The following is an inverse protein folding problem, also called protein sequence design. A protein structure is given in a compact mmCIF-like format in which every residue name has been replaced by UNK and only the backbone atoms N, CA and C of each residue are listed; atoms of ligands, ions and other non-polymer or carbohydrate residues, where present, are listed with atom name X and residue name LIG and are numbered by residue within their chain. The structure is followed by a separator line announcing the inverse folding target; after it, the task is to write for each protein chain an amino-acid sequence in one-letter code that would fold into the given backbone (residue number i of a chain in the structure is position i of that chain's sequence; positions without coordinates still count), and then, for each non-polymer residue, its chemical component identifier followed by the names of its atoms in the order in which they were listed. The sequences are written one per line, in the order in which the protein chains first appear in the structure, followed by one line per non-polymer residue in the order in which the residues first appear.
data_IF_127449841861
#
_entry.id   IF_127449841861
#
_cell.length_a   1.000
_cell.length_b   1.000
_cell.length_c   1.000
_cell.angle_alpha   90.00
_cell.angle_beta   90.00
_cell.angle_gamma   90.00
#
_symmetry.space_group_name_H-M   'P 1'
#
loop_
_entity.id
_entity.type
_entity.pdbx_description
1 polymer ?
#
# COMPACT_ATOMS: atom_id res chain seq x y z
N UNK A 1 10.93 6.75 -76.37
CA UNK A 1 10.10 6.82 -75.03
C UNK A 1 10.43 5.40 -74.81
N UNK A 2 10.62 5.64 -73.36
CA UNK A 2 10.96 6.79 -72.00
C UNK A 2 11.89 6.80 -71.19
N UNK A 3 12.67 7.77 -71.21
CA UNK A 3 12.59 8.95 -69.69
C UNK A 3 13.00 7.88 -68.43
N UNK A 4 14.16 8.02 -68.21
CA UNK A 4 14.46 8.72 -66.67
C UNK A 4 13.46 8.12 -65.33
N UNK A 5 14.71 7.76 -64.22
CA UNK A 5 15.04 8.77 -63.41
C UNK A 5 15.71 7.40 -62.09
N UNK A 6 16.97 7.73 -61.52
CA UNK A 6 17.89 8.22 -60.40
C UNK A 6 16.92 7.70 -58.76
N UNK A 7 17.85 7.63 -58.19
CA UNK A 7 18.18 7.77 -56.88
C UNK A 7 17.04 7.31 -55.73
N UNK A 8 17.30 6.25 -54.72
CA UNK A 8 17.71 6.58 -53.47
C UNK A 8 16.99 7.35 -52.45
N UNK A 9 17.02 6.87 -51.39
CA UNK A 9 16.76 7.38 -50.12
C UNK A 9 15.09 7.38 -49.66
N UNK A 10 14.40 6.91 -48.67
CA UNK A 10 14.63 7.05 -47.23
C UNK A 10 14.10 5.59 -46.56
N UNK A 11 15.18 4.45 -45.95
CA UNK A 11 14.58 3.72 -44.82
C UNK A 11 13.30 4.49 -44.20
N UNK A 12 12.47 3.97 -44.20
CA UNK A 12 11.18 4.65 -43.15
C UNK A 12 11.24 3.72 -42.20
N UNK A 13 12.20 3.50 -41.56
CA UNK A 13 12.50 2.55 -40.00
C UNK A 13 12.27 4.37 -39.44
N UNK A 14 10.68 4.82 -39.17
CA UNK A 14 10.63 5.45 -38.44
C UNK A 14 10.99 4.44 -37.05
N UNK A 15 11.82 5.61 -36.64
CA UNK A 15 12.35 5.70 -35.08
C UNK A 15 11.24 5.78 -34.14
N UNK A 16 10.78 4.04 -33.94
CA UNK A 16 10.36 3.92 -32.36
C UNK A 16 11.22 3.80 -31.78
N UNK A 17 12.30 4.61 -31.38
CA UNK A 17 13.06 5.44 -30.29
C UNK A 17 11.36 5.55 -29.46
N UNK A 18 11.37 4.56 -28.49
CA UNK A 18 10.26 4.80 -27.60
C UNK A 18 10.79 5.92 -26.79
N UNK A 19 9.80 7.25 -27.12
CA UNK A 19 9.95 8.35 -26.22
C UNK A 19 9.86 7.78 -24.70
N UNK A 20 10.92 7.84 -23.47
CA UNK A 20 10.88 7.45 -22.84
C UNK A 20 9.58 7.93 -21.82
N UNK A 21 8.49 8.36 -22.06
CA UNK A 21 7.43 9.32 -21.97
C UNK A 21 7.38 9.32 -20.29
N UNK A 22 8.49 8.98 -19.30
CA UNK A 22 8.15 8.89 -18.32
C UNK A 22 8.63 10.07 -17.55
N UNK A 23 8.19 10.80 -16.85
CA UNK A 23 8.44 11.88 -16.23
C UNK A 23 9.71 12.00 -15.44
N UNK A 24 10.97 12.81 -15.76
CA UNK A 24 11.77 12.86 -15.05
C UNK A 24 11.79 14.23 -13.71
N UNK A 25 12.29 13.41 -12.75
CA UNK A 25 11.95 13.74 -11.29
C UNK A 25 13.21 13.87 -11.24
N UNK A 26 13.65 15.30 -10.28
CA UNK A 26 14.52 15.89 -9.66
C UNK A 26 14.53 15.41 -8.03
N UNK A 27 15.44 14.82 -8.12
CA UNK A 27 16.06 14.39 -6.46
C UNK A 27 16.17 15.08 -5.33
N UNK A 28 15.68 15.16 -4.22
CA UNK A 28 15.66 16.05 -3.33
C UNK A 28 15.56 15.32 -1.98
N UNK A 29 16.80 14.85 -1.44
CA UNK A 29 16.91 13.69 -0.54
C UNK A 29 16.47 12.46 -0.40
N UNK A 30 15.31 11.97 0.28
CA UNK A 30 14.03 11.01 0.40
C UNK A 30 13.20 11.22 -0.74
N UNK A 31 12.88 12.74 -1.01
CA UNK A 31 11.53 13.35 -1.48
C UNK A 31 12.28 13.96 -3.27
N UNK A 32 10.91 13.67 -4.07
CA UNK A 32 10.78 13.54 -5.55
C UNK A 32 10.29 15.07 -6.07
N UNK A 33 10.76 15.76 -6.46
CA UNK A 33 10.09 17.09 -7.05
C UNK A 33 9.72 16.39 -8.69
N UNK A 34 8.56 16.48 -9.03
CA UNK A 34 8.08 16.49 -10.68
C UNK A 34 7.64 17.74 -10.75
N UNK A 35 8.76 18.53 -11.36
CA UNK A 35 8.22 19.77 -12.61
C UNK A 35 8.01 20.17 -13.15
N UNK A 36 7.42 19.22 -14.44
CA UNK A 36 6.21 19.92 -14.75
C UNK A 36 4.74 20.07 -14.62
N UNK A 37 4.42 18.94 -13.67
CA UNK A 37 3.23 18.90 -12.47
C UNK A 37 3.06 19.74 -11.33
N UNK A 38 4.58 20.43 -11.09
CA UNK A 38 5.09 21.18 -9.61
C UNK A 38 4.39 20.50 -8.29
N UNK A 39 4.81 19.18 -8.05
CA UNK A 39 4.73 17.97 -7.59
C UNK A 39 5.63 18.06 -6.60
N UNK A 40 5.76 17.72 -5.21
CA UNK A 40 7.20 17.40 -4.38
C UNK A 40 6.47 16.09 -3.65
N UNK A 41 6.97 14.86 -4.42
CA UNK A 41 6.34 13.39 -4.08
C UNK A 41 7.36 13.18 -2.51
N UNK A 42 6.65 12.87 -1.37
CA UNK A 42 7.42 12.65 -0.29
C UNK A 42 7.06 11.33 0.27
N UNK A 43 8.07 10.28 0.87
CA UNK A 43 7.67 9.33 1.65
C UNK A 43 6.48 9.35 2.14
N UNK A 44 5.49 8.27 1.89
CA UNK A 44 4.17 7.95 3.04
C UNK A 44 4.29 6.90 3.86
N UNK A 45 4.27 7.24 5.12
CA UNK A 45 4.10 5.95 6.25
C UNK A 45 4.99 4.84 6.01
N UNK A 46 6.57 5.16 5.38
CA UNK A 46 7.13 4.09 4.81
C UNK A 46 6.95 2.66 5.66
N UNK A 47 6.96 2.38 6.65
CA UNK A 47 6.52 1.00 7.39
C UNK A 47 4.94 0.74 7.06
N UNK A 48 4.38 1.48 7.12
CA UNK A 48 2.78 1.01 6.91
C UNK A 48 2.02 0.79 5.86
N UNK A 49 2.65 1.83 5.03
CA UNK A 49 1.41 2.18 3.79
C UNK A 49 2.50 1.60 3.03
N UNK A 50 1.54 0.36 1.75
CA UNK A 50 2.36 0.11 0.76
C UNK A 50 0.93 -0.07 -0.47
N UNK A 51 1.43 -0.12 -1.51
CA UNK A 51 0.39 -0.22 -3.05
C UNK A 51 0.10 -1.84 -2.54
N UNK A 52 -1.54 -1.95 -2.99
CA UNK A 52 -2.15 -3.25 -3.08
C UNK A 52 -1.77 -3.97 -4.22
N UNK A 53 -1.45 -3.04 -5.45
CA UNK A 53 -0.97 -3.23 -6.91
C UNK A 53 -0.05 -2.08 -6.86
N UNK A 54 1.59 -2.70 -7.87
CA UNK A 54 2.35 -1.86 -8.68
C UNK A 54 1.22 -1.61 -10.22
N UNK A 55 1.11 -0.95 -10.56
CA UNK A 55 0.54 -0.15 -11.88
C UNK A 55 1.65 -0.28 -13.14
N UNK A 56 1.54 1.06 -13.78
CA UNK A 56 2.45 1.34 -15.29
C UNK A 56 3.84 1.96 -14.37
N UNK A 57 4.63 2.20 -15.51
CA UNK A 57 5.29 3.07 -15.21
C UNK A 57 5.29 4.86 -15.53
N UNK A 58 5.42 5.02 -14.82
CA UNK A 58 5.03 6.77 -14.87
C UNK A 58 6.15 7.88 -14.92
N UNK A 59 7.54 8.13 -13.73
CA UNK A 59 8.51 8.70 -13.32
C UNK A 59 9.69 7.79 -13.17
N UNK A 60 10.61 8.59 -13.46
CA UNK A 60 12.10 8.39 -12.95
C UNK A 60 12.94 9.47 -12.70
N UNK A 61 13.62 9.03 -11.70
CA UNK A 61 14.69 10.37 -11.39
C UNK A 61 16.48 9.71 -12.30
N UNK A 62 16.31 8.38 -13.08
CA UNK A 62 17.50 7.82 -13.59
C UNK A 62 18.46 6.97 -12.96
N UNK A 63 17.58 6.82 -11.70
CA UNK A 63 18.70 5.68 -10.73
C UNK A 63 16.96 4.58 -10.58
N UNK A 64 15.93 5.08 -10.60
CA UNK A 64 14.41 3.99 -10.49
C UNK A 64 13.49 4.29 -11.15
N UNK A 65 12.62 3.62 -11.29
CA UNK A 65 11.21 3.92 -12.19
C UNK A 65 10.26 3.95 -10.68
N UNK A 66 9.36 4.94 -11.05
CA UNK A 66 8.31 5.00 -10.33
C UNK A 66 6.83 4.40 -10.88
N UNK A 67 6.01 4.14 -10.24
CA UNK A 67 5.11 3.58 -11.10
C UNK A 67 3.90 4.16 -10.72
N UNK A 68 2.52 3.91 -11.24
CA UNK A 68 1.29 4.43 -10.79
C UNK A 68 0.50 3.49 -9.67
N UNK A 69 -0.13 3.67 -9.17
CA UNK A 69 -0.85 2.69 -8.10
C UNK A 69 -2.09 2.55 -8.55
N UNK A 70 -2.61 1.34 -8.85
CA UNK A 70 -4.49 1.46 -9.60
C UNK A 70 -5.22 2.03 -8.66
N UNK A 71 -6.21 2.45 -8.92
CA UNK A 71 -7.24 3.35 -8.11
C UNK A 71 -6.89 4.29 -7.71
N UNK A 72 -5.73 4.68 -7.93
CA UNK A 72 -4.94 6.62 -7.14
C UNK A 72 -4.78 7.21 -8.24
N UNK A 73 -4.93 7.97 -7.88
CA UNK A 73 -4.36 9.35 -9.15
C UNK A 73 -2.23 9.36 -9.01
N UNK A 74 -1.94 9.73 -9.97
CA UNK A 74 -0.81 9.84 -10.08
C UNK A 74 0.05 10.96 -9.03
N UNK A 75 -0.98 12.27 -9.36
CA UNK A 75 -0.58 13.31 -8.76
C UNK A 75 -0.58 13.57 -7.05
N UNK A 76 -1.23 11.95 -6.69
CA UNK A 76 -1.70 12.52 -5.53
C UNK A 76 -0.47 10.92 -4.86
N UNK A 77 -0.69 9.82 -5.83
CA UNK A 77 0.47 8.79 -5.12
C UNK A 77 1.16 8.37 -6.14
N UNK A 78 2.12 7.78 -6.20
CA UNK A 78 3.14 6.84 -6.80
C UNK A 78 3.86 5.65 -5.66
N UNK A 79 4.84 4.61 -7.33
CA UNK A 79 5.66 3.81 -5.57
C UNK A 79 6.75 3.59 -6.75
N UNK A 80 7.50 3.01 -5.68
CA UNK A 80 8.55 2.26 -6.36
C UNK A 80 8.15 0.74 -6.52
N UNK A 81 8.77 0.26 -7.05
CA UNK A 81 8.92 -1.56 -7.49
C UNK A 81 10.28 -2.22 -6.61
N UNK A 82 11.03 -2.05 -5.69
CA UNK A 82 12.41 -2.34 -5.07
C UNK A 82 11.76 -4.05 -4.22
N UNK A 83 12.03 -4.79 -4.79
CA UNK A 83 11.55 -5.99 -4.70
C UNK A 83 10.92 -6.43 -3.52
N UNK A 84 9.58 -6.94 -3.60
CA UNK A 84 9.18 -7.51 -2.71
C UNK A 84 8.09 -6.29 -1.43
N UNK A 85 9.10 -5.27 -1.55
CA UNK A 85 8.54 -3.71 -0.74
C UNK A 85 8.30 -3.08 -1.90
N UNK A 86 7.68 -2.46 -2.12
CA UNK A 86 7.04 -0.98 -2.74
C UNK A 86 6.64 -0.02 -1.53
N UNK A 87 7.62 1.18 -1.54
CA UNK A 87 7.53 2.08 -1.10
C UNK A 87 6.87 2.99 -1.69
N UNK A 88 5.98 3.73 -0.98
CA UNK A 88 5.21 4.69 -1.89
C UNK A 88 4.97 6.41 -0.76
N UNK A 89 5.02 6.81 -2.21
CA UNK A 89 5.09 8.44 -2.12
C UNK A 89 3.80 9.10 -2.22
N UNK A 90 3.59 10.60 -1.41
CA UNK A 90 2.37 11.19 -1.41
C UNK A 90 3.26 12.28 -1.95
N UNK A 91 2.00 12.91 -2.66
CA UNK A 91 2.00 14.57 -2.56
C UNK A 91 2.57 15.37 -1.42
N UNK A 92 2.97 16.10 -1.38
CA UNK A 92 3.14 16.59 -0.13
C UNK A 92 2.35 17.41 0.29
N UNK A 93 1.19 17.70 -0.31
CA UNK A 93 -0.21 18.71 -0.18
C UNK A 93 -0.57 17.81 0.54
N UNK A 94 -0.99 16.61 0.56
CA UNK A 94 -1.62 15.23 0.97
C UNK A 94 -1.21 15.06 2.26
N UNK A 95 -1.69 14.82 3.55
CA UNK A 95 -1.43 14.06 4.66
C UNK A 95 -0.91 13.27 4.99
N UNK A 96 0.19 12.83 5.98
CA UNK A 96 0.52 11.78 5.96
C UNK A 96 -0.53 10.56 6.69
N UNK A 97 -0.18 9.46 5.52
CA UNK A 97 -1.66 8.20 6.44
C UNK A 97 -1.02 7.79 7.42
N UNK A 98 -1.50 8.00 8.78
CA UNK A 98 -2.02 7.61 10.10
C UNK A 98 -2.75 5.86 10.01
N UNK A 99 -2.98 5.56 11.10
CA UNK A 99 -4.53 4.67 11.20
C UNK A 99 -5.45 5.27 11.74
N UNK A 100 -5.67 6.93 12.01
CA UNK A 100 -6.22 7.58 12.19
C UNK A 100 -7.30 8.25 11.24
N UNK A 101 -6.34 8.72 10.21
CA UNK A 101 -6.93 8.91 8.91
C UNK A 101 -7.13 8.11 7.47
N UNK A 102 -6.92 7.02 8.04
CA UNK A 102 -6.75 6.07 6.84
C UNK A 102 -8.35 5.12 6.71
N UNK A 103 -8.82 5.36 7.61
CA UNK A 103 -10.48 4.92 7.55
C UNK A 103 -10.63 3.75 7.55
N UNK A 104 -10.06 2.62 7.80
CA UNK A 104 -9.90 0.67 7.35
C UNK A 104 -11.41 0.63 7.62
N UNK A 105 -11.89 0.08 6.39
CA UNK A 105 -13.37 -0.78 6.42
C UNK A 105 -13.28 -2.62 6.01
N UNK A 106 -11.89 -3.12 5.96
CA UNK A 106 -11.80 -4.17 5.78
C UNK A 106 -10.33 -4.14 6.26
N UNK A 107 -10.41 -5.86 6.48
CA UNK A 107 -8.72 -6.07 6.70
C UNK A 107 -8.28 -7.95 5.64
N UNK A 108 -7.26 -8.19 5.30
CA UNK A 108 -6.98 -9.16 4.59
C UNK A 108 -5.73 -9.58 5.83
N UNK A 109 -5.62 -11.18 6.38
CA UNK A 109 -4.50 -11.64 7.28
C UNK A 109 -4.06 -12.24 5.98
N UNK A 110 -2.11 -12.10 6.62
CA UNK A 110 -1.49 -13.12 5.89
C UNK A 110 -0.42 -13.08 7.17
N UNK A 111 -0.04 -14.74 7.21
CA UNK A 111 1.17 -15.12 7.69
C UNK A 111 1.97 -14.81 7.03
N UNK A 112 3.18 -14.34 7.89
CA UNK A 112 4.58 -14.26 7.08
C UNK A 112 5.65 -15.18 7.42
N UNK A 113 6.05 -15.61 6.21
CA UNK A 113 7.42 -16.82 6.09
C UNK A 113 7.95 -17.12 4.79
N UNK A 114 8.44 -17.68 4.26
CA UNK A 114 9.47 -17.95 2.88
C UNK A 114 7.99 -16.96 1.73
N UNK A 115 7.27 -17.38 2.18
CA UNK A 115 6.22 -16.40 1.43
C UNK A 115 4.85 -16.11 1.98
N UNK A 116 4.51 -14.72 2.03
CA UNK A 116 3.27 -14.65 2.64
C UNK A 116 2.29 -15.65 2.21
N UNK A 117 1.71 -15.51 3.24
CA UNK A 117 0.37 -16.80 3.00
C UNK A 117 -1.02 -15.98 3.23
N UNK A 118 -1.61 -15.75 2.56
CA UNK A 118 -2.94 -15.42 2.63
C UNK A 118 -3.56 -16.41 3.59
N UNK A 119 -4.37 -15.89 4.62
CA UNK A 119 -5.41 -16.55 5.32
C UNK A 119 -7.00 -16.42 5.79
N UNK A 120 -7.12 -15.49 5.96
CA UNK A 120 -8.14 -15.13 6.21
C UNK A 120 -8.99 -13.36 5.09
N UNK A 121 -10.15 -12.66 5.30
CA UNK A 121 -10.52 -11.56 5.33
C UNK A 121 -11.26 -11.36 6.77
N UNK A 122 -11.90 -10.08 7.02
CA UNK A 122 -12.46 -9.50 7.61
C UNK A 122 -13.16 -8.49 7.03
N UNK A 123 -14.38 -8.92 6.58
CA UNK A 123 -15.45 -8.27 5.59
C UNK A 123 -16.14 -6.67 6.11
N UNK A 124 -16.07 -5.94 5.17
CA UNK A 124 -16.53 -4.21 5.69
C UNK A 124 -18.17 -4.83 5.34
N UNK A 125 -19.08 -3.67 6.42
CA UNK A 125 -20.37 -3.55 5.84
C UNK A 125 -20.98 -4.05 3.81
N UNK A 126 -22.05 -4.02 3.85
CA UNK A 126 -22.44 -4.72 2.09
C UNK A 126 -22.38 -3.17 1.36
N UNK A 127 -22.19 -2.27 2.23
CA UNK A 127 -22.67 -0.72 1.74
C UNK A 127 -21.88 -0.53 0.84
N UNK A 128 -20.49 -0.34 1.51
CA UNK A 128 -19.16 -0.72 0.19
C UNK A 128 -18.58 -1.12 -0.25
N UNK A 129 -19.44 -1.75 -0.97
CA UNK A 129 -19.50 -3.07 -2.52
C UNK A 129 -20.14 -2.64 -2.92
N UNK A 130 -19.70 -2.72 -4.43
CA UNK A 130 -20.78 -2.85 -5.87
C UNK A 130 -21.43 -3.79 -5.60
N UNK A 131 -22.99 -3.69 -6.34
CA UNK A 131 -24.12 -4.51 -6.53
C UNK A 131 -23.79 -5.49 -6.88
N UNK A 132 -22.68 -6.12 -8.26
CA UNK A 132 -22.39 -7.45 -7.93
C UNK A 132 -21.61 -8.02 -7.27
N UNK A 133 -20.61 -7.59 -5.98
CA UNK A 133 -19.91 -7.89 -5.34
C UNK A 133 -20.67 -8.39 -4.09
N UNK A 134 -21.93 -7.96 -3.84
CA UNK A 134 -22.52 -7.74 -2.21
C UNK A 134 -23.27 -9.74 -2.26
N UNK A 135 -22.77 -9.85 -1.31
CA UNK A 135 -23.38 -11.26 -0.69
C UNK A 135 -24.09 -11.29 0.39
N UNK A 136 -25.11 -11.42 1.15
CA UNK A 136 -25.83 -11.40 1.75
C UNK A 136 -25.28 -13.01 3.02
N UNK A 137 -24.48 -13.72 2.70
CA UNK A 137 -24.25 -14.56 3.40
C UNK A 137 -22.87 -14.13 4.08
N UNK A 138 -22.03 -13.19 3.80
CA UNK A 138 -20.71 -12.57 3.90
C UNK A 138 -21.01 -12.18 5.91
N UNK A 139 -20.27 -12.46 6.38
CA UNK A 139 -20.03 -12.24 7.52
C UNK A 139 -19.54 -10.35 7.02
N UNK A 140 -20.60 -9.94 8.57
CA UNK A 140 -20.25 -8.47 8.36
C UNK A 140 -18.97 -8.17 9.64
N UNK A 141 -17.89 -8.50 9.59
CA UNK A 141 -16.50 -7.87 10.75
C UNK A 141 -16.03 -6.79 10.96
N UNK A 142 -17.25 -5.38 10.67
CA UNK A 142 -16.89 -3.94 10.50
C UNK A 142 -16.50 -4.09 11.88
N UNK A 143 -17.28 -4.43 13.28
CA UNK A 143 -17.79 -3.77 14.29
C UNK A 143 -15.79 -4.16 14.94
N UNK A 144 -15.42 -5.39 14.03
CA UNK A 144 -13.80 -5.51 14.94
C UNK A 144 -12.69 -5.06 14.18
N UNK A 145 -13.22 -4.36 12.93
CA UNK A 145 -12.32 -3.78 12.25
C UNK A 145 -12.23 -2.44 12.91
N UNK A 146 -13.69 -1.84 13.36
CA UNK A 146 -13.56 -0.50 14.02
C UNK A 146 -12.79 -0.66 15.51
N UNK A 147 -12.55 -2.03 16.27
CA UNK A 147 -12.36 -2.02 17.23
C UNK A 147 -11.01 -2.32 17.19
N UNK A 148 -9.99 -2.98 16.19
CA UNK A 148 -8.69 -2.68 15.98
C UNK A 148 -8.26 -1.38 15.72
N UNK A 149 -8.80 -0.78 14.87
CA UNK A 149 -8.44 0.58 14.47
C UNK A 149 -8.97 1.83 15.97
N UNK A 150 -9.87 1.93 16.66
CA UNK A 150 -9.93 2.15 17.91
C UNK A 150 -8.76 2.05 19.03
N UNK A 151 -8.70 0.77 18.78
CA UNK A 151 -7.34 0.15 19.91
C UNK A 151 -6.30 0.76 19.67
N UNK A 152 -6.08 1.34 18.52
CA UNK A 152 -4.45 1.62 17.74
C UNK A 152 -4.84 3.46 17.64
N UNK A 153 -5.62 3.66 18.00
CA UNK A 153 -5.96 5.26 18.01
C UNK A 153 -5.96 5.38 19.62
N UNK A 154 -6.60 4.62 20.26
CA UNK A 154 -7.26 5.25 21.72
C UNK A 154 -6.51 4.49 22.81
N UNK A 155 -6.11 3.12 22.50
CA UNK A 155 -6.15 2.43 24.07
C UNK A 155 -4.13 2.73 24.17
N UNK A 156 -4.22 2.37 25.71
CA UNK A 156 -2.64 2.88 25.93
C UNK A 156 -2.08 1.61 25.45
N UNK A 157 -0.70 2.89 25.05
CA UNK A 157 0.65 1.85 24.37
C UNK A 157 1.43 1.59 25.39
N UNK A 158 1.77 0.54 25.18
CA UNK A 158 2.45 -1.02 26.15
C UNK A 158 3.97 -0.75 25.31
N UNK A 159 5.03 -1.47 26.30
CA UNK A 159 5.97 -1.86 25.80
C UNK A 159 6.25 -3.58 26.39
N UNK A 160 6.62 -3.77 24.83
CA UNK A 160 6.57 -5.66 24.93
C UNK A 160 8.48 -5.99 25.73
N UNK A 161 8.16 -6.81 26.90
CA UNK A 161 9.16 -7.09 27.58
C UNK A 161 9.69 -8.42 27.40
N UNK A 162 8.69 -9.03 26.76
CA UNK A 162 8.65 -10.41 26.50
C UNK A 162 9.28 -10.94 25.24
N UNK A 163 9.84 -11.89 25.03
CA UNK A 163 10.02 -12.41 23.80
C UNK A 163 9.48 -12.50 22.65
N UNK A 164 8.77 -11.85 21.57
CA UNK A 164 8.10 -12.53 20.93
C UNK A 164 7.99 -13.98 19.65
N UNK A 165 7.26 -14.82 19.81
CA UNK A 165 6.91 -15.67 19.28
C UNK A 165 7.20 -15.33 17.49
N UNK A 166 7.99 -16.24 16.77
CA UNK A 166 8.00 -16.41 15.38
C UNK A 166 6.68 -16.30 14.35
N UNK A 167 5.40 -16.15 15.28
CA UNK A 167 4.39 -16.33 14.82
C UNK A 167 3.98 -14.77 14.95
N UNK A 168 3.93 -14.39 13.44
CA UNK A 168 3.43 -12.78 13.46
C UNK A 168 2.15 -13.05 12.17
N UNK A 169 1.29 -12.23 12.40
CA UNK A 169 0.28 -11.91 11.03
C UNK A 169 -0.07 -10.93 11.25
N UNK A 170 -0.06 -10.13 9.98
CA UNK A 170 -0.18 -9.22 8.95
C UNK A 170 -1.25 -8.81 8.74
N UNK A 171 -1.89 -8.12 9.22
CA UNK A 171 -3.32 -7.54 8.75
C UNK A 171 -3.02 -6.07 8.18
N UNK A 172 -3.46 -6.29 6.91
CA UNK A 172 -3.43 -5.18 6.08
C UNK A 172 -4.98 -4.79 5.61
N UNK A 173 -5.06 -3.52 6.54
CA UNK A 173 -5.93 -2.97 6.27
C UNK A 173 -6.22 -2.03 5.42
N UNK A 174 -7.99 -2.24 4.83
CA UNK A 174 -8.08 -1.93 3.44
C UNK A 174 -8.92 -0.08 3.85
N UNK A 175 -9.05 0.57 3.28
CA UNK A 175 -9.99 1.69 3.07
C UNK A 175 -10.82 2.17 1.72
N UNK A 176 -11.74 2.50 1.75
CA UNK A 176 -12.26 3.28 0.45
C UNK A 176 -11.72 4.80 0.06
N UNK A 177 -11.32 5.63 1.48
CA UNK A 177 -11.01 6.48 0.95
C UNK A 177 -9.44 6.30 0.42
N UNK A 178 -8.60 5.22 0.30
CA UNK A 178 -7.46 4.62 -0.22
C UNK A 178 -7.47 3.80 -0.80
N UNK A 179 -8.16 3.60 -1.59
CA UNK A 179 -8.45 2.03 -2.51
C UNK A 179 -7.39 1.16 -3.25
N UNK A 180 -6.59 1.80 -3.43
CA UNK A 180 -4.76 1.47 -4.13
C UNK A 180 -4.24 1.02 -3.11
N UNK A 181 -4.23 1.30 -1.79
CA UNK A 181 -3.32 1.12 -0.69
C UNK A 181 -3.83 0.30 0.49
N UNK A 182 -2.79 -0.24 1.07
CA UNK A 182 -3.28 -0.56 2.78
C UNK A 182 -2.26 -0.40 3.70
N UNK A 183 -3.14 -0.32 4.73
CA UNK A 183 -2.26 -0.16 6.20
C UNK A 183 -1.82 -1.59 7.11
N UNK A 184 -0.51 -1.34 6.86
CA UNK A 184 -0.10 -2.87 7.90
C UNK A 184 0.08 -2.73 9.10
N UNK A 185 -0.44 -3.57 9.99
CA UNK A 185 -0.73 -3.86 11.35
C UNK A 185 -0.16 -5.18 11.67
N UNK A 186 0.51 -5.37 13.01
CA UNK A 186 1.32 -6.87 13.24
C UNK A 186 0.44 -7.28 14.44
N UNK A 187 -0.22 -8.59 14.27
CA UNK A 187 -0.52 -9.28 15.37
C UNK A 187 0.56 -10.02 15.78
N UNK A 188 0.87 -10.11 16.53
CA UNK A 188 2.18 -10.79 17.41
C UNK A 188 1.80 -11.23 18.78
N UNK A 189 2.26 -12.22 19.04
CA UNK A 189 2.39 -13.09 20.40
C UNK A 189 3.44 -13.40 21.10
N UNK A 190 3.74 -12.85 22.13
CA UNK A 190 5.08 -13.40 23.02
C UNK A 190 4.77 -14.84 23.61
N UNK A 191 6.04 -15.28 24.27
CA UNK A 191 6.13 -16.33 24.75
C UNK A 191 5.68 -16.80 26.35
N UNK A 192 4.67 -16.13 26.91
CA UNK A 192 3.75 -16.26 27.57
C UNK A 192 2.74 -16.24 27.48
N UNK A 193 2.08 -15.94 25.85
CA UNK A 193 1.10 -16.14 25.43
C UNK A 193 0.11 -14.84 25.55
N UNK A 194 0.31 -13.71 25.57
CA UNK A 194 -0.03 -12.22 25.53
C UNK A 194 0.29 -11.99 23.99
N UNK A 195 -0.47 -11.07 23.69
CA UNK A 195 -0.69 -11.32 22.22
C UNK A 195 -1.28 -9.09 22.37
N UNK A 196 -0.87 -8.82 21.44
CA UNK A 196 0.07 -7.29 20.78
C UNK A 196 -0.88 -7.23 19.38
N UNK A 197 -0.78 -5.84 19.04
CA UNK A 197 -1.18 -4.86 17.99
C UNK A 197 0.05 -4.08 18.11
N UNK A 198 0.99 -4.67 16.80
CA UNK A 198 1.84 -3.26 16.44
C UNK A 198 1.46 -2.42 15.05
N UNK A 199 1.18 -1.41 15.73
CA UNK A 199 1.17 -0.18 14.30
C UNK A 199 2.14 0.02 14.05
N UNK A 200 2.75 -0.75 12.67
CA UNK A 200 3.93 0.02 11.92
C UNK A 200 4.07 1.36 11.30
N UNK A 201 3.06 1.99 11.51
CA UNK A 201 3.35 3.73 11.70
C UNK A 201 4.11 4.39 12.46
N UNK A 202 3.07 4.16 13.81
CA UNK A 202 4.33 4.86 15.07
C UNK A 202 5.50 3.72 15.61
N UNK A 203 5.89 2.46 15.10
CA UNK A 203 5.91 1.17 16.00
C UNK A 203 5.66 1.16 17.24
N UNK A 204 4.68 1.09 17.71
CA UNK A 204 3.93 1.00 18.95
C UNK A 204 3.02 -0.24 19.00
N UNK A 205 3.31 -0.78 20.71
CA UNK A 205 2.43 -1.86 20.47
C UNK A 205 0.87 -1.10 21.73
N UNK A 206 -0.32 -2.25 20.72
CA UNK A 206 -0.99 -2.11 22.40
C UNK A 206 -1.50 -3.45 22.23
N UNK A 207 -1.96 -3.86 23.60
CA UNK A 207 -2.68 -4.80 24.10
C UNK A 207 -4.17 -5.46 22.73
N UNK A 208 -4.27 -7.02 22.61
CA UNK A 208 -4.69 -7.30 21.66
C UNK A 208 -6.18 -7.60 22.55
N UNK A 209 -6.99 -7.10 22.09
CA UNK A 209 -8.87 -6.75 22.41
C UNK A 209 -8.96 -8.55 22.54
N UNK A 210 -9.73 -9.12 23.22
CA UNK A 210 -10.20 -9.95 23.64
C UNK A 210 -11.08 -10.69 22.24
N UNK A 211 -11.64 -9.83 21.79
CA UNK A 211 -12.91 -10.10 20.64
C UNK A 211 -11.94 -10.61 19.12
N UNK A 212 -11.25 -9.65 19.43
CA UNK A 212 -9.91 -10.06 17.50
C UNK A 212 -8.91 -11.31 18.78
N UNK A 213 -8.33 -11.72 19.87
CA UNK A 213 -7.90 -12.81 20.01
C UNK A 213 -8.79 -14.18 19.65
N UNK A 214 -10.20 -14.00 19.88
CA UNK A 214 -10.93 -15.06 19.70
C UNK A 214 -11.16 -15.46 18.11
N UNK A 215 -11.40 -14.30 17.40
CA UNK A 215 -10.98 -13.98 16.02
C UNK A 215 -10.13 -14.71 15.40
N UNK A 216 -8.73 -14.62 16.33
CA UNK A 216 -7.16 -14.82 15.67
C UNK A 216 -7.08 -16.24 16.46
N UNK A 217 -7.68 -17.47 16.87
CA UNK A 217 -7.69 -18.26 17.48
C UNK A 217 -7.48 -19.86 16.98
N UNK A 218 -6.90 -19.51 15.40
CA UNK A 218 -6.35 -20.77 14.74
C UNK A 218 -4.93 -21.32 15.13
#
# INVERSE_FOLDING_TARGET
MKKSIICLSLIFTFLLSGCDNKIKLEEKGASFYDKENDILYVPCAERAVRPLQVGEEYATDGKLTYYTIPWQEPKEFICDNVGGVSIVYRASTIEDITVNNFNPIAIRVYMEGLSSRYLTTFYCEQKYLDEEDKNPNLQDDSELVYSIRDSLIYDEKVSVTAELTDKMYYLRLLSADYPGLYYTVVYVTDVNGEQYLLDRGTNQYVLARDDLVARMGF
#
